data_IF_538523417966
#
_entry.id   IF_538523417966
#
_cell.length_a   1.000
_cell.length_b   1.000
_cell.length_c   1.000
_cell.angle_alpha   90.00
_cell.angle_beta   90.00
_cell.angle_gamma   90.00
#
_symmetry.space_group_name_H-M   'P 1'
#
loop_
_entity.id
_entity.type
_entity.pdbx_description
1 polymer ?
#
# COMPACT_ATOMS: atom_id res chain seq x y z
N UNK A 1 26.01 -0.66 7.98
CA UNK A 1 24.90 -1.67 8.32
C UNK A 1 23.92 -1.76 7.65
N UNK A 2 23.57 -2.28 6.47
CA UNK A 2 22.08 -2.46 5.94
C UNK A 2 20.93 -2.51 7.30
N UNK A 3 20.40 -1.16 7.33
CA UNK A 3 19.19 -1.55 8.11
C UNK A 3 18.15 -2.64 7.77
N UNK A 4 18.25 -3.62 7.81
CA UNK A 4 16.84 -4.93 7.50
C UNK A 4 15.56 -4.01 7.55
N UNK A 5 15.29 -3.70 6.43
CA UNK A 5 13.74 -3.33 6.51
C UNK A 5 12.60 -4.58 6.76
N UNK A 6 11.71 -3.91 7.86
CA UNK A 6 10.31 -4.99 8.00
C UNK A 6 9.90 -4.73 7.82
N UNK A 7 8.73 -5.52 7.40
CA UNK A 7 7.73 -5.61 6.16
C UNK A 7 6.45 -6.41 7.29
N UNK A 8 5.45 -6.20 7.16
CA UNK A 8 4.32 -7.08 7.54
C UNK A 8 3.82 -7.79 6.04
N UNK A 9 3.96 -9.29 6.40
CA UNK A 9 2.96 -9.84 5.28
C UNK A 9 2.26 -10.83 5.81
N UNK A 10 1.16 -10.92 5.16
CA UNK A 10 -0.11 -11.80 6.15
C UNK A 10 0.20 -12.07 7.22
N UNK A 11 0.06 -11.37 8.10
CA UNK A 11 -0.04 -11.61 9.49
C UNK A 11 1.38 -11.79 9.99
N UNK A 12 2.58 -11.63 9.88
CA UNK A 12 3.74 -12.04 10.12
C UNK A 12 4.84 -10.45 9.48
N UNK A 13 5.68 -10.31 10.36
CA UNK A 13 6.51 -9.38 10.24
C UNK A 13 7.95 -9.91 9.94
N UNK A 14 8.39 -9.40 8.72
CA UNK A 14 9.27 -10.15 7.78
C UNK A 14 10.76 -9.17 7.27
N UNK A 15 12.05 -9.62 7.37
CA UNK A 15 12.92 -9.54 6.06
C UNK A 15 12.26 -8.93 5.16
N UNK A 16 12.38 -7.98 4.60
CA UNK A 16 11.90 -7.34 3.27
C UNK A 16 12.18 -8.52 2.24
N UNK A 17 14.07 -8.36 2.84
CA UNK A 17 14.91 -9.64 1.91
C UNK A 17 14.38 -10.87 1.19
N UNK A 18 13.33 -11.30 1.97
CA UNK A 18 12.85 -12.54 2.31
C UNK A 18 11.40 -12.70 1.69
N UNK A 19 10.46 -11.42 1.23
CA UNK A 19 9.50 -10.95 0.88
C UNK A 19 9.69 -11.09 -0.79
N UNK A 20 9.54 -12.04 -1.31
CA UNK A 20 9.21 -12.19 -2.57
C UNK A 20 7.75 -12.92 -3.02
N UNK A 21 7.94 -12.50 -4.42
CA UNK A 21 6.54 -12.99 -5.60
C UNK A 21 7.03 -13.77 -6.52
N UNK A 22 6.27 -14.31 -7.05
CA UNK A 22 6.55 -15.00 -8.46
C UNK A 22 5.99 -13.75 -9.29
N UNK A 23 7.03 -14.02 -10.34
CA UNK A 23 6.84 -12.80 -12.05
C UNK A 23 5.56 -13.30 -12.67
N UNK A 24 5.33 -14.32 -12.00
CA UNK A 24 3.61 -14.73 -12.60
C UNK A 24 2.48 -14.76 -11.53
N UNK A 25 2.86 -13.53 -10.80
CA UNK A 25 1.89 -13.68 -10.11
C UNK A 25 0.87 -12.82 -10.38
N UNK A 26 -0.14 -13.06 -10.82
CA UNK A 26 -1.83 -12.77 -11.53
C UNK A 26 -1.32 -11.34 -11.13
N UNK A 27 -1.27 -10.31 -10.27
CA UNK A 27 -1.01 -8.89 -10.39
C UNK A 27 -0.23 -8.57 -10.95
N UNK A 28 0.92 -8.83 -11.16
CA UNK A 28 2.02 -8.58 -12.00
C UNK A 28 1.64 -8.99 -13.59
N UNK A 29 0.91 -9.74 -14.53
CA UNK A 29 0.49 -9.96 -15.12
C UNK A 29 -0.96 -8.66 -15.74
N UNK A 30 -1.61 -8.41 -14.83
CA UNK A 30 -3.26 -8.00 -14.96
C UNK A 30 -3.63 -6.70 -14.28
N UNK A 31 -2.12 -6.33 -13.36
CA UNK A 31 -2.41 -4.67 -12.58
C UNK A 31 -3.65 -4.80 -11.36
N UNK A 32 -3.99 -6.34 -11.56
CA UNK A 32 -5.19 -6.45 -10.05
C UNK A 32 -4.27 -6.75 -8.59
N UNK A 33 -4.02 -5.46 -8.51
CA UNK A 33 -3.60 -5.08 -6.79
C UNK A 33 -4.22 -4.12 -6.62
N UNK A 34 -4.28 -3.39 -5.28
CA UNK A 34 -5.31 -2.47 -4.89
C UNK A 34 -4.10 -1.82 -3.38
N UNK A 35 -3.70 -0.56 -3.07
CA UNK A 35 -3.05 -0.18 -2.40
C UNK A 35 -3.86 1.02 -1.60
N UNK A 36 -3.00 1.63 -0.72
CA UNK A 36 -3.22 2.68 -0.07
C UNK A 36 -1.66 3.52 0.03
N UNK A 37 -1.60 4.80 -0.06
CA UNK A 37 -0.42 5.57 0.10
C UNK A 37 -0.86 6.65 1.68
N UNK A 38 0.14 6.17 2.79
CA UNK A 38 -0.14 6.86 3.87
C UNK A 38 1.09 7.81 4.30
N UNK A 39 0.77 9.07 5.10
CA UNK A 39 1.97 8.97 5.53
C UNK A 39 2.08 9.63 7.29
N UNK A 40 3.29 9.03 7.44
CA UNK A 40 3.77 9.61 8.72
C UNK A 40 4.51 10.35 9.12
N UNK A 41 4.51 11.24 10.09
CA UNK A 41 5.20 12.53 10.45
C UNK A 41 5.63 12.83 11.95
N UNK A 42 6.97 13.35 12.01
CA UNK A 42 7.58 13.41 12.90
C UNK A 42 6.87 14.55 13.92
N UNK A 43 6.68 13.87 15.37
CA UNK A 43 6.40 14.95 16.18
C UNK A 43 7.21 14.85 17.73
N UNK A 44 6.43 15.53 18.32
CA UNK A 44 7.04 15.76 19.63
C UNK A 44 6.85 14.45 20.66
N UNK A 45 5.95 13.72 20.36
CA UNK A 45 5.58 12.68 21.03
C UNK A 45 6.07 11.37 20.09
N UNK A 46 6.46 11.20 19.15
CA UNK A 46 6.66 10.25 18.03
C UNK A 46 6.02 10.16 16.89
N UNK A 47 6.69 9.25 16.36
CA UNK A 47 5.47 9.75 14.77
C UNK A 47 3.55 9.51 14.80
N UNK A 48 3.52 10.71 14.28
CA UNK A 48 1.95 10.57 14.03
C UNK A 48 1.47 9.86 12.37
N UNK A 49 1.04 8.83 12.52
CA UNK A 49 -0.01 8.81 11.21
C UNK A 49 -0.91 9.65 10.64
N UNK A 50 -0.82 10.31 9.50
CA UNK A 50 -1.99 10.65 9.34
C UNK A 50 -3.33 10.10 8.53
N UNK A 51 -4.32 10.50 9.13
CA UNK A 51 -5.68 9.64 8.96
C UNK A 51 -5.84 8.07 8.86
N UNK A 52 -4.90 7.61 9.75
CA UNK A 52 -5.20 6.15 9.61
C UNK A 52 -6.10 5.58 9.35
N UNK A 53 -7.23 5.55 10.45
CA UNK A 53 -8.52 5.20 10.44
C UNK A 53 -9.30 5.52 8.77
N UNK A 54 -9.67 6.75 8.39
CA UNK A 54 -9.59 6.89 7.12
C UNK A 54 -9.43 5.86 5.78
N UNK A 55 -7.71 5.93 6.16
CA UNK A 55 -7.15 5.32 4.93
C UNK A 55 -7.31 3.93 4.65
N UNK A 56 -7.38 3.21 6.33
CA UNK A 56 -7.66 1.70 6.41
C UNK A 56 -8.93 1.52 6.12
N UNK A 57 -10.52 2.41 6.44
CA UNK A 57 -11.80 2.06 5.84
C UNK A 57 -11.32 2.36 4.65
N UNK A 58 -10.84 3.00 3.24
CA UNK A 58 -10.92 3.38 2.11
C UNK A 58 -9.96 2.30 1.62
N UNK A 59 -9.10 1.37 2.07
CA UNK A 59 -8.38 0.47 1.42
C UNK A 59 -9.54 -1.01 1.66
N UNK A 60 -10.25 -1.00 2.99
CA UNK A 60 -11.39 -2.32 2.80
C UNK A 60 -11.92 -2.08 2.07
N UNK A 61 -12.61 -0.45 1.79
CA UNK A 61 -13.94 -0.49 1.41
C UNK A 61 -13.25 -0.58 -0.70
N UNK A 62 -12.09 -0.60 -0.95
CA UNK A 62 -11.72 -0.78 -2.14
C UNK A 62 -11.01 -2.30 -2.24
N UNK A 63 -10.65 -3.43 -1.45
CA UNK A 63 -11.34 -5.07 -1.51
C UNK A 63 -12.04 -5.09 -1.69
N UNK A 64 -13.49 -4.67 -0.70
CA UNK A 64 -14.45 -5.40 -1.06
C UNK A 64 -15.23 -5.03 -2.84
N UNK A 65 -14.91 -3.46 -3.41
CA UNK A 65 -14.86 -3.25 -4.82
C UNK A 65 -14.23 -4.35 -5.53
N UNK A 66 -13.51 -4.83 -5.64
CA UNK A 66 -12.56 -5.41 -6.01
C UNK A 66 -12.72 -7.22 -5.27
N UNK A 67 -13.57 -7.24 -5.03
CA UNK A 67 -13.93 -8.55 -4.08
C UNK A 67 -13.05 -9.36 -3.53
N UNK A 68 -12.05 -8.54 -3.14
CA UNK A 68 -10.95 -9.34 -2.33
C UNK A 68 -10.97 -9.34 -0.95
N UNK A 69 -11.02 -10.92 -0.59
CA UNK A 69 -10.83 -10.98 0.99
C UNK A 69 -9.52 -11.33 1.64
N UNK A 70 -9.43 -10.05 2.18
CA UNK A 70 -7.91 -9.49 2.85
C UNK A 70 -7.57 -10.77 3.81
N UNK A 71 -8.79 -11.12 4.91
CA UNK A 71 -8.45 -12.27 5.51
C UNK A 71 -8.38 -11.10 7.22
N UNK A 72 -8.56 -10.25 7.21
CA UNK A 72 -7.74 -9.34 8.62
C UNK A 72 -9.09 -8.10 8.67
N UNK A 73 -9.46 -7.79 9.63
CA UNK A 73 -10.06 -6.59 9.91
C UNK A 73 -8.99 -5.24 9.92
N UNK A 74 -10.09 -4.32 9.91
CA UNK A 74 -9.56 -2.88 10.03
C UNK A 74 -8.69 -2.95 10.99
N UNK A 75 -8.99 -3.18 12.17
CA UNK A 75 -8.06 -2.93 13.39
C UNK A 75 -6.56 -3.59 13.19
N UNK A 76 -7.08 -5.11 12.55
CA UNK A 76 -5.57 -5.75 12.90
C UNK A 76 -4.57 -5.13 11.46
N UNK A 77 -4.99 -4.33 10.31
CA UNK A 77 -4.33 -3.30 9.50
C UNK A 77 -3.47 -2.57 9.86
N UNK A 78 -4.15 -1.80 10.96
CA UNK A 78 -3.83 -0.04 11.57
C UNK A 78 -2.92 -1.14 12.75
N UNK A 79 -2.93 -1.63 13.74
CA UNK A 79 -2.31 -2.33 14.32
C UNK A 79 -1.15 -2.80 13.51
N UNK A 80 -0.94 -3.28 12.50
CA UNK A 80 -0.39 -3.76 11.67
C UNK A 80 0.44 -2.74 10.95
N UNK A 81 -0.30 -1.21 10.50
CA UNK A 81 0.67 -0.61 10.16
C UNK A 81 1.40 0.29 11.51
N UNK A 82 1.13 0.28 12.32
CA UNK A 82 1.31 1.25 13.75
C UNK A 82 2.68 0.18 13.79
N UNK A 83 2.78 -1.07 14.09
CA UNK A 83 4.02 -1.47 14.25
C UNK A 83 4.76 -1.71 13.36
N UNK A 84 4.54 -1.84 11.91
CA UNK A 84 5.73 -1.75 10.77
C UNK A 84 6.40 -0.02 11.01
N UNK A 85 5.72 0.90 11.41
CA UNK A 85 6.20 2.03 11.30
C UNK A 85 7.57 2.13 12.78
N UNK A 86 6.88 1.26 13.51
CA UNK A 86 7.82 1.19 15.05
C UNK A 86 8.38 -0.01 14.34
N UNK A 87 8.71 -0.65 13.97
CA UNK A 87 9.83 -1.58 13.97
C UNK A 87 10.72 -1.46 12.84
N UNK A 88 10.68 -0.54 11.97
CA UNK A 88 11.08 0.57 11.27
C UNK A 88 12.42 1.71 11.60
N UNK A 89 11.95 1.93 13.22
CA UNK A 89 12.07 3.08 13.76
C UNK A 89 11.97 4.67 12.94
N UNK A 90 10.88 4.45 12.37
CA UNK A 90 10.68 5.76 11.29
C UNK A 90 10.36 6.92 11.91
N UNK A 91 10.73 7.81 11.91
CA UNK A 91 9.96 9.09 12.53
C UNK A 91 9.81 10.22 11.57
N UNK A 92 9.65 10.01 10.17
CA UNK A 92 8.53 10.54 9.23
C UNK A 92 8.68 9.75 8.51
N UNK A 93 7.52 8.83 7.37
CA UNK A 93 7.41 8.04 6.23
C UNK A 93 6.55 7.79 5.33
N UNK A 94 6.43 6.92 4.69
CA UNK A 94 5.52 6.96 3.61
C UNK A 94 5.46 5.39 3.83
N UNK A 95 4.08 5.12 4.10
CA UNK A 95 3.14 4.02 4.39
C UNK A 95 2.71 3.20 2.73
N UNK A 96 2.85 1.81 2.77
CA UNK A 96 2.48 1.30 1.84
C UNK A 96 1.30 -0.22 2.14
N UNK A 97 -0.03 0.24 2.29
CA UNK A 97 -0.81 -1.02 2.81
C UNK A 97 -0.90 -1.17 1.05
N UNK A 98 -0.37 -2.91 0.75
CA UNK A 98 -1.16 -3.00 -0.68
C UNK A 98 -1.53 -4.95 -0.53
N UNK A 99 -2.74 -5.01 -1.52
CA UNK A 99 -3.27 -6.59 -1.49
C UNK A 99 -3.08 -6.66 -2.85
N UNK A 100 -3.18 -7.80 -3.09
CA UNK A 100 -3.04 -8.38 -5.17
C UNK A 100 -3.17 -9.97 -4.67
N UNK A 101 -3.78 -10.40 -5.46
CA UNK A 101 -3.82 -11.62 -6.55
C UNK A 101 -2.75 -12.23 -6.56
N UNK A 102 -2.28 -12.84 -5.41
CA UNK A 102 -0.91 -13.38 -5.41
C UNK A 102 -1.02 -15.53 -5.51
N UNK A 103 -1.28 -15.28 -6.89
CA UNK A 103 -1.52 -16.89 -7.45
C UNK A 103 -0.44 -16.66 -9.19
N UNK A 104 -0.17 -17.93 -9.81
CA UNK A 104 1.08 -17.98 -10.03
C UNK A 104 0.14 -18.28 -11.67
N UNK A 105 -1.02 -18.82 -11.73
CA UNK A 105 -1.80 -19.61 -12.95
C UNK A 105 -2.16 -18.24 -13.90
N UNK A 106 -1.43 -18.35 -14.51
CA UNK A 106 -1.79 -17.64 -16.13
C UNK A 106 -3.66 -17.50 -16.58
N UNK A 107 -3.89 -16.67 -16.89
CA UNK A 107 -5.49 -16.66 -16.77
C UNK A 107 -6.12 -15.17 -16.33
N UNK A 108 -7.17 -14.81 -16.80
CA UNK A 108 -7.95 -13.40 -16.25
C UNK A 108 -8.37 -13.42 -15.22
N UNK A 109 -9.11 -15.01 -15.10
CA UNK A 109 -9.84 -15.06 -13.74
C UNK A 109 -9.51 -15.06 -12.71
N UNK A 110 -10.19 -14.65 -11.51
CA UNK A 110 -9.95 -14.05 -10.27
C UNK A 110 -10.47 -15.43 -9.41
N UNK A 111 -11.33 -15.84 -9.88
CA UNK A 111 -12.07 -16.96 -8.17
C UNK A 111 -10.86 -18.06 -8.10
N UNK A 112 -11.24 -17.93 -6.58
CA UNK A 112 -10.46 -19.04 -5.79
C UNK A 112 -8.87 -19.00 -5.95
N UNK A 113 -8.36 -17.61 -6.56
CA UNK A 113 -6.70 -16.95 -6.48
C UNK A 113 -6.49 -16.68 -5.17
N UNK A 114 -5.69 -16.78 -4.74
CA UNK A 114 -4.77 -16.42 -3.26
C UNK A 114 -4.71 -14.89 -3.52
N UNK A 115 -5.02 -14.13 -2.30
CA UNK A 115 -4.75 -12.58 -1.81
C UNK A 115 -4.19 -12.84 -0.71
N UNK A 116 -2.74 -11.95 -1.44
CA UNK A 116 -1.39 -11.72 0.00
C UNK A 116 -1.94 -10.28 0.39
N UNK A 117 -1.57 -9.92 1.63
CA UNK A 117 -1.38 -8.58 1.79
C UNK A 117 0.04 -7.86 2.28
N UNK A 118 0.51 -6.69 1.87
CA UNK A 118 1.66 -6.55 2.71
C UNK A 118 1.53 -5.20 3.31
N UNK A 119 2.32 -4.91 4.40
CA UNK A 119 2.13 -3.18 4.43
C UNK A 119 4.08 -2.88 4.41
N UNK A 120 4.58 -2.12 4.10
CA UNK A 120 6.06 -1.32 3.77
C UNK A 120 5.76 -0.20 4.36
N UNK A 121 6.85 -0.11 4.85
CA UNK A 121 7.19 1.62 5.65
C UNK A 121 8.60 1.80 5.14
N UNK A 122 8.83 3.31 4.78
CA UNK A 122 10.17 3.54 4.16
C UNK A 122 10.25 5.37 4.63
N UNK A 123 11.82 5.66 4.97
CA UNK A 123 11.69 6.69 5.08
C UNK A 123 11.21 7.73 3.77
N UNK A 124 10.67 8.50 4.13
CA UNK A 124 10.20 9.89 3.18
C UNK A 124 10.07 11.12 3.35
N UNK A 125 10.95 11.97 2.94
CA UNK A 125 10.90 12.97 2.66
C UNK A 125 10.22 14.11 2.49
N UNK A 126 10.33 14.58 1.37
CA UNK A 126 10.07 15.14 0.31
C UNK A 126 9.35 14.73 -1.44
N UNK A 127 8.42 14.89 -1.85
CA UNK A 127 8.20 14.10 -3.16
C UNK A 127 9.22 14.71 -4.19
N UNK A 128 9.23 16.42 -4.13
CA UNK A 128 10.19 17.15 -4.93
C UNK A 128 11.19 17.60 -3.62
N UNK A 129 12.57 18.20 -4.01
CA UNK A 129 13.47 18.79 -3.34
C UNK A 129 12.65 20.04 -3.27
N UNK A 130 12.31 20.67 -4.85
CA UNK A 130 12.48 22.06 -5.05
C UNK A 130 10.94 22.55 -5.04
N UNK A 131 9.74 21.34 -4.16
CA UNK A 131 8.66 22.04 -3.69
C UNK A 131 8.18 23.51 -2.90
N UNK A 132 9.21 23.16 -2.33
CA UNK A 132 9.09 25.05 -1.53
C UNK A 132 9.04 26.21 -2.72
N UNK A 133 9.88 25.78 -3.59
CA UNK A 133 10.41 26.99 -5.01
C UNK A 133 8.74 27.04 -5.74
N UNK A 134 8.34 26.40 -5.61
CA UNK A 134 7.16 25.54 -6.65
C UNK A 134 7.48 24.79 -8.00
N UNK A 135 6.56 24.64 -8.16
CA UNK A 135 6.77 23.51 -9.28
C UNK A 135 6.36 24.01 -10.76
N UNK A 136 6.78 23.69 -12.11
CA UNK A 136 6.64 23.89 -13.49
C UNK A 136 5.51 22.30 -13.90
N UNK A 137 4.69 23.14 -13.87
CA UNK A 137 3.55 22.08 -14.52
C UNK A 137 3.05 22.33 -15.57
N UNK A 138 2.61 21.82 -16.94
CA UNK A 138 1.78 21.41 -17.66
C UNK A 138 0.67 20.51 -18.19
N UNK A 139 -0.74 21.15 -18.32
CA UNK A 139 -1.50 20.64 -18.38
C UNK A 139 -1.56 19.33 -19.92
N UNK A 140 -1.70 17.51 -18.85
CA UNK A 140 -1.68 16.57 -20.46
C UNK A 140 -2.97 16.71 -20.89
N UNK A 141 -2.63 16.29 -21.91
CA UNK A 141 -4.01 16.03 -23.33
C UNK A 141 -4.57 14.66 -22.70
N UNK A 142 -3.59 13.59 -22.49
CA UNK A 142 -4.19 12.71 -22.04
C UNK A 142 -5.29 12.57 -20.76
N UNK A 143 -6.33 12.06 -20.89
CA UNK A 143 -7.15 11.90 -19.58
C UNK A 143 -7.46 10.44 -18.76
N UNK A 144 -7.26 10.90 -17.47
CA UNK A 144 -7.63 9.89 -16.39
C UNK A 144 -8.88 8.78 -17.24
N UNK A 145 -8.76 7.89 -16.40
CA UNK A 145 -10.20 6.92 -16.68
C UNK A 145 -10.92 7.46 -16.07
N UNK A 146 -12.16 7.05 -16.61
CA UNK A 146 -13.67 7.71 -16.14
C UNK A 146 -14.22 6.83 -15.02
N UNK A 147 -14.38 7.37 -14.19
CA UNK A 147 -15.46 6.70 -13.18
C UNK A 147 -16.70 5.90 -12.95
N UNK A 148 -16.95 5.60 -14.45
CA UNK A 148 -18.07 4.47 -14.98
C UNK A 148 -17.11 3.23 -15.27
N UNK A 149 -15.88 3.75 -15.41
CA UNK A 149 -14.71 2.63 -15.93
C UNK A 149 -14.62 2.44 -14.37
N UNK A 150 -13.57 3.14 -13.35
CA UNK A 150 -12.87 2.24 -12.91
C UNK A 150 -13.71 3.35 -11.60
N UNK A 151 -14.44 3.23 -10.28
CA UNK A 151 -14.84 3.61 -9.29
C UNK A 151 -13.43 4.31 -8.86
N UNK A 152 -13.72 5.91 -8.69
CA UNK A 152 -12.79 6.88 -8.46
C UNK A 152 -12.70 6.79 -6.49
N UNK A 153 -13.38 6.25 -6.04
CA UNK A 153 -13.10 6.00 -4.38
C UNK A 153 -12.39 4.59 -4.45
N UNK A 154 -11.72 3.79 -5.28
CA UNK A 154 -11.03 2.87 -5.31
C UNK A 154 -9.64 3.04 -5.94
N UNK A 155 -8.58 2.48 -4.98
CA UNK A 155 -7.18 2.87 -5.12
C UNK A 155 -6.58 1.93 -5.12
N UNK A 156 -5.91 1.90 -7.02
CA UNK A 156 -5.27 0.66 -7.46
C UNK A 156 -3.81 1.08 -8.38
#
# INVERSE_FOLDING_TARGET
MSDERIVWLNGEFINESVAKVSILTHSMQYGSGIFEGIRAYETKDGPAIFRLKEHVERFMNTAKIYRMNLGFTADQISEAIIETVKRNNLKSGYIRPFAFYDDSRIGVGVTGKKISTFIAAVPFAKYFSEADKGLRCKVSSWRRINSSILPTQADQ
#
